data_IF_742237839552
#
_entry.id   IF_742237839552
#
_cell.length_a   1.000
_cell.length_b   1.000
_cell.length_c   1.000
_cell.angle_alpha   90.00
_cell.angle_beta   90.00
_cell.angle_gamma   90.00
#
_symmetry.space_group_name_H-M   'P 1'
#
loop_
_entity.id
_entity.type
_entity.pdbx_description
1 polymer ?
#
# COMPACT_ATOMS: atom_id res chain seq x y z
N UNK A 1 -3.34 -4.45 -7.33
CA UNK A 1 -2.38 -4.52 -6.21
C UNK A 1 -2.01 -5.21 -5.95
N UNK A 2 -0.69 -6.05 -6.11
CA UNK A 2 -0.63 -7.88 -5.27
C UNK A 2 0.31 -7.37 -4.00
N UNK A 3 0.34 -7.64 -2.74
CA UNK A 3 0.87 -7.49 -2.25
C UNK A 3 2.04 -9.07 -1.54
N UNK A 4 3.47 -9.02 -2.26
CA UNK A 4 4.20 -9.93 -2.14
C UNK A 4 4.33 -10.14 -0.18
N UNK A 5 4.03 -11.15 0.10
CA UNK A 5 4.42 -11.63 1.50
C UNK A 5 5.81 -12.60 1.47
N UNK A 6 6.26 -12.73 2.46
CA UNK A 6 6.97 -14.06 2.66
C UNK A 6 6.36 -14.62 3.95
N UNK A 7 6.28 -16.44 3.60
CA UNK A 7 5.31 -17.24 4.05
C UNK A 7 5.24 -16.97 5.61
N UNK A 8 6.55 -16.70 6.26
CA UNK A 8 6.33 -15.94 7.80
C UNK A 8 5.04 -15.19 7.99
N UNK A 9 5.57 -13.69 7.36
CA UNK A 9 4.82 -12.97 7.45
C UNK A 9 3.65 -13.25 7.17
N UNK A 10 2.59 -13.99 6.34
CA UNK A 10 1.97 -14.11 6.04
C UNK A 10 0.95 -15.26 6.67
N UNK A 11 1.74 -16.12 7.81
CA UNK A 11 0.91 -17.02 8.75
C UNK A 11 0.86 -16.43 10.03
N UNK A 12 1.81 -15.19 10.47
CA UNK A 12 1.86 -14.17 11.27
C UNK A 12 0.41 -13.09 10.92
N UNK A 13 0.04 -12.53 10.02
CA UNK A 13 -0.59 -11.68 9.78
C UNK A 13 -2.29 -12.41 9.95
N UNK A 14 -2.14 -13.49 9.68
CA UNK A 14 -3.33 -14.20 9.06
C UNK A 14 -4.03 -15.08 10.97
N UNK A 15 -2.89 -15.51 11.41
CA UNK A 15 -3.43 -14.89 13.16
C UNK A 15 -3.71 -13.54 13.31
N UNK A 16 -2.79 -12.80 13.33
CA UNK A 16 -3.49 -11.74 13.66
C UNK A 16 -5.15 -11.14 13.71
N UNK A 17 -5.20 -11.54 11.97
CA UNK A 17 -6.58 -11.07 11.53
C UNK A 17 -7.58 -11.94 12.27
N UNK A 18 -7.68 -13.47 12.49
CA UNK A 18 -7.97 -14.17 13.19
C UNK A 18 -8.66 -14.08 14.83
N UNK A 19 -7.37 -13.08 15.31
CA UNK A 19 -7.72 -12.76 16.94
C UNK A 19 -8.49 -11.74 16.78
N UNK A 20 -8.25 -11.07 15.89
CA UNK A 20 -8.85 -9.26 15.90
C UNK A 20 -10.29 -9.52 15.45
N UNK A 21 -10.77 -10.84 14.47
CA UNK A 21 -12.19 -10.76 13.84
C UNK A 21 -12.17 -10.21 12.45
N UNK A 22 -10.94 -9.82 11.86
CA UNK A 22 -10.74 -9.35 10.77
C UNK A 22 -10.64 -9.96 9.70
N UNK A 23 -10.50 -9.80 8.37
CA UNK A 23 -10.16 -9.87 7.37
C UNK A 23 -8.53 -9.85 7.25
N UNK A 24 -8.30 -10.42 6.34
CA UNK A 24 -6.43 -9.54 5.76
C UNK A 24 -6.61 -8.08 4.88
N UNK A 25 -7.86 -8.10 4.61
CA UNK A 25 -8.08 -7.35 3.49
C UNK A 25 -8.63 -5.86 4.19
N UNK A 26 -9.60 -5.90 5.74
CA UNK A 26 -9.12 -5.11 5.96
C UNK A 26 -8.29 -4.82 6.95
N UNK A 27 -7.67 -5.19 7.12
CA UNK A 27 -6.57 -5.18 8.31
C UNK A 27 -5.16 -4.23 7.45
N UNK A 28 -5.14 -4.97 5.98
CA UNK A 28 -4.27 -4.05 4.62
C UNK A 28 -4.84 -2.33 4.62
N UNK A 29 -6.13 -2.20 4.43
CA UNK A 29 -7.12 -0.96 4.40
C UNK A 29 -7.03 -0.54 5.79
N UNK A 30 -6.95 -0.65 7.06
CA UNK A 30 -6.91 0.26 8.29
C UNK A 30 -4.93 0.57 8.18
N UNK A 31 -4.60 -0.23 7.60
CA UNK A 31 -3.20 -0.07 7.77
C UNK A 31 -2.61 1.44 6.74
N UNK A 32 -3.31 0.87 5.58
CA UNK A 32 -2.71 2.22 4.11
C UNK A 32 -3.89 3.44 4.91
N UNK A 33 -4.92 3.20 5.48
CA UNK A 33 -5.60 4.75 5.98
C UNK A 33 -5.02 5.15 7.05
N UNK A 34 -4.49 4.55 7.93
CA UNK A 34 -3.70 5.19 8.97
C UNK A 34 -2.48 5.46 8.49
N UNK A 35 -1.18 4.89 8.04
CA UNK A 35 -0.53 5.38 7.28
C UNK A 35 -0.83 6.48 6.60
N UNK A 36 -2.25 6.90 5.49
CA UNK A 36 -1.72 8.20 4.92
C UNK A 36 -2.72 9.40 5.54
N UNK A 37 -3.00 8.87 7.18
CA UNK A 37 -3.59 10.19 7.87
C UNK A 37 -2.53 10.58 8.90
N UNK A 38 -1.60 9.79 9.05
CA UNK A 38 -0.05 9.84 9.82
C UNK A 38 0.81 11.21 8.79
N UNK A 39 0.71 10.43 7.85
CA UNK A 39 1.65 11.46 6.72
C UNK A 39 0.75 12.75 6.06
N UNK A 40 -0.64 12.64 6.38
CA UNK A 40 -1.04 13.56 6.16
C UNK A 40 -0.77 14.69 6.61
N UNK A 41 -0.86 14.85 7.72
CA UNK A 41 -0.63 15.95 8.75
C UNK A 41 0.74 16.36 8.97
N UNK A 42 1.86 15.48 8.24
CA UNK A 42 3.29 15.66 8.20
C UNK A 42 3.38 16.25 6.67
N UNK A 43 2.77 15.84 5.62
CA UNK A 43 2.91 16.81 4.14
C UNK A 43 1.84 17.24 3.92
N UNK A 44 1.12 17.63 5.02
CA UNK A 44 0.12 19.50 4.49
C UNK A 44 0.47 20.36 3.51
N UNK A 45 1.74 20.84 4.40
CA UNK A 45 2.75 22.34 3.68
C UNK A 45 3.06 21.90 2.70
N UNK A 46 3.33 20.68 2.52
CA UNK A 46 3.67 20.11 0.45
C UNK A 46 2.24 20.08 -0.15
N UNK A 47 0.81 19.57 0.27
CA UNK A 47 0.15 19.34 -0.57
C UNK A 47 -1.06 20.69 -0.53
N UNK A 48 -0.76 22.32 0.28
CA UNK A 48 -1.17 23.52 0.06
C UNK A 48 -0.25 24.16 -1.15
N UNK A 49 0.72 23.89 -1.17
CA UNK A 49 1.14 24.59 -2.86
C UNK A 49 0.61 23.45 -3.83
N UNK A 50 -0.21 24.13 -5.17
CA UNK A 50 -0.73 23.71 -5.81
C UNK A 50 0.18 22.54 -7.11
N UNK A 51 1.29 21.60 -6.30
CA UNK A 51 1.68 21.01 -7.09
C UNK A 51 1.69 19.52 -6.66
N UNK A 52 0.60 19.29 -5.87
CA UNK A 52 0.38 17.50 -6.17
C UNK A 52 0.92 16.84 -7.56
N UNK A 53 0.41 17.50 -8.69
CA UNK A 53 1.43 17.55 -9.83
C UNK A 53 2.83 16.93 -10.32
N UNK A 54 3.98 18.06 -9.39
CA UNK A 54 5.03 17.59 -9.23
C UNK A 54 5.23 16.32 -8.28
N UNK A 55 4.82 16.34 -7.07
CA UNK A 55 4.93 15.41 -6.29
C UNK A 55 4.48 14.01 -6.75
N UNK A 56 3.29 13.95 -7.48
CA UNK A 56 3.20 12.71 -8.55
C UNK A 56 4.51 12.48 -9.19
N UNK A 57 4.80 13.69 -10.00
CA UNK A 57 5.77 13.25 -11.17
C UNK A 57 7.14 12.84 -10.34
N UNK A 58 7.68 13.55 -9.29
CA UNK A 58 8.92 12.94 -8.12
C UNK A 58 8.30 11.25 -8.48
N UNK A 59 7.35 10.98 -8.04
CA UNK A 59 6.84 9.87 -7.55
C UNK A 59 6.70 8.54 -8.76
N UNK A 60 6.96 9.24 -9.86
CA UNK A 60 6.22 8.13 -10.90
C UNK A 60 7.56 6.94 -10.93
N UNK A 61 9.32 7.32 -10.42
CA UNK A 61 10.05 6.57 -10.88
C UNK A 61 9.72 5.24 -9.10
N UNK A 62 9.37 5.82 -8.22
CA UNK A 62 9.02 4.86 -7.15
C UNK A 62 7.56 3.73 -7.56
N UNK A 63 6.97 4.85 -8.09
CA UNK A 63 5.24 3.67 -8.61
C UNK A 63 5.46 2.39 -9.40
N UNK A 64 6.83 2.74 -10.37
CA UNK A 64 7.36 1.71 -11.64
C UNK A 64 7.47 0.35 -10.67
N UNK A 65 7.89 0.48 -9.32
CA UNK A 65 7.68 -0.97 -8.61
C UNK A 65 6.72 -2.22 -9.16
N UNK A 66 5.52 -0.80 -8.93
CA UNK A 66 4.13 -1.14 -8.98
C UNK A 66 3.65 -1.76 -9.98
N UNK A 67 4.06 -1.56 -11.52
CA UNK A 67 4.06 -1.50 -12.53
C UNK A 67 4.75 -3.12 -12.97
N UNK A 68 4.54 -4.24 -12.73
CA UNK A 68 5.38 -5.22 -12.92
C UNK A 68 5.04 -6.12 -14.20
N UNK A 69 5.57 -6.37 -15.08
CA UNK A 69 5.14 -7.28 -16.48
C UNK A 69 5.04 -8.59 -15.83
N UNK A 70 5.93 -9.19 -14.44
CA UNK A 70 5.23 -10.42 -13.78
C UNK A 70 3.99 -10.69 -13.66
N UNK A 71 2.91 -9.74 -13.06
CA UNK A 71 1.61 -9.88 -12.86
C UNK A 71 0.67 -10.08 -13.97
N UNK A 72 1.31 -9.99 -15.39
CA UNK A 72 0.35 -10.18 -16.18
C UNK A 72 0.57 -11.66 -16.26
N UNK A 73 1.83 -12.34 -15.90
CA UNK A 73 1.62 -13.80 -16.30
C UNK A 73 0.78 -14.69 -15.46
N UNK A 74 0.09 -14.22 -14.41
CA UNK A 74 -0.73 -14.58 -13.13
C UNK A 74 -2.40 -14.39 -13.58
N UNK A 75 -2.76 -13.53 -14.72
CA UNK A 75 -3.75 -13.00 -15.20
C UNK A 75 -4.27 -13.76 -15.78
N UNK A 76 -3.52 -14.53 -16.13
CA UNK A 76 -4.12 -16.10 -17.37
C UNK A 76 -4.35 -17.15 -16.38
N UNK A 77 -3.86 -17.75 -14.78
CA UNK A 77 -4.35 -18.89 -14.58
C UNK A 77 -5.72 -19.15 -13.93
#
# INVERSE_FOLDING_TARGET
MSIRLDDQKRKALKIIASVEGKTMGSLVEDWIENYINENKERLAGLLEQDDISEVMRMSESTFAEWDNPEDEIYDHL
#
